data_IF_756833244487
#
_entry.id   IF_756833244487
#
_cell.length_a   1.000
_cell.length_b   1.000
_cell.length_c   1.000
_cell.angle_alpha   90.00
_cell.angle_beta   90.00
_cell.angle_gamma   90.00
#
_symmetry.space_group_name_H-M   'P 1'
#
loop_
_entity.id
_entity.type
_entity.pdbx_description
1 polymer ?
#
# COMPACT_ATOMS: atom_id res chain seq x y z
N UNK A 1 0.45 -34.13 2.16
CA UNK A 1 -0.15 -34.40 0.86
C UNK A 1 -0.55 -35.99 0.35
N UNK A 2 0.50 -36.48 0.01
CA UNK A 2 0.35 -38.03 -0.41
C UNK A 2 -0.29 -38.72 0.54
N UNK A 3 -0.05 -38.53 2.12
CA UNK A 3 -1.32 -39.31 3.18
C UNK A 3 -2.41 -39.22 3.27
N UNK A 4 -2.52 -37.92 2.83
CA UNK A 4 -3.95 -36.97 2.89
C UNK A 4 -4.75 -36.95 1.78
N UNK A 5 -4.14 -37.32 0.34
CA UNK A 5 -4.77 -38.07 -0.90
C UNK A 5 -4.97 -39.54 -0.70
N UNK A 6 -4.00 -40.21 0.03
CA UNK A 6 -4.07 -42.35 -0.17
C UNK A 6 -5.21 -41.95 0.97
N UNK A 7 -5.36 -41.23 1.57
CA UNK A 7 -6.75 -41.49 2.98
C UNK A 7 -8.31 -40.70 2.05
N UNK A 8 -7.77 -39.61 1.23
CA UNK A 8 -9.60 -39.84 0.74
C UNK A 8 -9.40 -40.20 -0.80
N UNK A 9 -8.75 -41.17 -1.33
CA UNK A 9 -8.85 -41.90 -2.24
C UNK A 9 -9.76 -43.18 -1.84
N UNK A 10 -9.34 -43.16 -0.27
CA UNK A 10 -9.90 -44.99 0.50
C UNK A 10 -11.73 -44.52 1.39
N UNK A 11 -11.62 -43.47 1.40
CA UNK A 11 -12.94 -42.94 2.13
C UNK A 11 -13.00 -42.15 1.24
N UNK A 12 -14.75 -42.27 1.01
CA UNK A 12 -15.22 -40.78 0.37
C UNK A 12 -16.57 -40.25 1.63
N UNK A 13 -16.45 -38.82 0.97
CA UNK A 13 -17.16 -37.86 2.06
C UNK A 13 -18.17 -38.21 2.95
N UNK A 14 -19.30 -38.89 2.57
CA UNK A 14 -19.84 -39.63 3.74
C UNK A 14 -19.85 -40.13 4.38
N UNK A 15 -18.97 -41.24 3.92
CA UNK A 15 -18.11 -41.85 4.97
C UNK A 15 -16.92 -41.18 6.22
N UNK A 16 -16.35 -40.13 5.50
CA UNK A 16 -15.61 -39.43 6.47
C UNK A 16 -17.13 -38.51 7.40
N UNK A 17 -17.92 -37.93 6.63
CA UNK A 17 -19.39 -37.11 7.56
C UNK A 17 -19.88 -38.42 8.66
N UNK A 18 -19.97 -39.78 8.66
CA UNK A 18 -20.67 -40.13 9.33
C UNK A 18 -19.80 -40.85 10.23
N UNK A 19 -18.34 -41.34 9.81
CA UNK A 19 -17.48 -42.20 11.40
C UNK A 19 -16.60 -41.50 11.65
N UNK A 20 -16.48 -40.95 13.14
CA UNK A 20 -15.46 -40.39 13.89
C UNK A 20 -14.58 -40.58 14.12
N UNK A 21 -14.54 -42.10 14.23
CA UNK A 21 -12.62 -42.39 13.89
C UNK A 21 -12.04 -41.40 12.38
N UNK A 22 -12.72 -42.44 11.52
CA UNK A 22 -12.30 -41.59 10.35
C UNK A 22 -12.19 -40.27 10.40
N UNK A 23 -13.07 -39.50 10.99
CA UNK A 23 -12.86 -38.04 11.31
C UNK A 23 -11.34 -37.71 12.02
N UNK A 24 -11.14 -38.24 13.20
CA UNK A 24 -10.10 -37.97 13.85
C UNK A 24 -8.63 -38.55 12.73
N UNK A 25 -8.72 -39.52 12.17
CA UNK A 25 -7.24 -40.13 11.30
C UNK A 25 -6.80 -38.99 10.15
N UNK A 26 -8.44 -38.74 9.30
CA UNK A 26 -8.24 -37.58 8.55
C UNK A 26 -7.89 -36.16 9.46
N UNK A 27 -8.15 -35.72 10.72
CA UNK A 27 -7.56 -34.48 11.50
C UNK A 27 -6.59 -34.54 11.64
N UNK A 28 -5.98 -36.20 12.13
CA UNK A 28 -4.09 -35.76 12.42
C UNK A 28 -3.24 -35.97 11.24
N UNK A 29 -3.74 -36.63 10.09
CA UNK A 29 -3.10 -36.43 9.10
C UNK A 29 -2.78 -34.55 8.80
N UNK A 30 -4.49 -34.23 8.41
CA UNK A 30 -4.13 -32.57 8.23
C UNK A 30 -3.36 -31.78 9.24
N UNK A 31 -3.39 -32.41 10.57
CA UNK A 31 -2.42 -31.64 11.54
C UNK A 31 -1.07 -31.61 11.20
N UNK A 32 -0.50 -32.90 10.76
CA UNK A 32 0.74 -33.52 10.38
C UNK A 32 0.95 -32.71 9.35
N UNK A 33 0.28 -32.68 8.55
CA UNK A 33 0.34 -31.45 6.96
C UNK A 33 0.66 -30.09 7.24
N UNK A 34 -0.13 -29.69 8.33
CA UNK A 34 0.20 -28.04 7.97
C UNK A 34 1.19 -27.92 9.37
N UNK A 35 1.73 -29.05 10.30
CA UNK A 35 2.58 -28.61 10.96
C UNK A 35 4.34 -29.10 10.53
N UNK A 36 4.68 -29.86 9.52
CA UNK A 36 5.57 -30.09 8.64
C UNK A 36 5.38 -28.76 7.38
N UNK A 37 4.53 -28.11 7.56
CA UNK A 37 4.87 -27.33 6.26
C UNK A 37 4.62 -25.91 7.22
N UNK A 38 5.02 -25.93 8.12
CA UNK A 38 4.99 -24.74 9.63
C UNK A 38 6.28 -24.54 9.92
N UNK A 39 6.64 -25.81 10.18
CA UNK A 39 7.96 -26.15 10.51
C UNK A 39 9.08 -26.34 10.06
N UNK A 40 9.02 -26.20 8.74
CA UNK A 40 10.35 -26.12 7.80
C UNK A 40 10.55 -24.46 8.14
N UNK A 41 10.58 -24.23 9.08
CA UNK A 41 11.63 -23.05 9.14
C UNK A 41 12.63 -22.86 7.78
N UNK A 42 12.03 -21.84 6.88
CA UNK A 42 13.13 -21.85 5.43
C UNK A 42 14.30 -21.39 6.10
N UNK A 43 15.50 -22.27 5.67
CA UNK A 43 16.99 -22.04 5.75
C UNK A 43 16.72 -20.67 4.80
N UNK A 44 17.43 -19.61 5.94
CA UNK A 44 17.05 -18.16 5.27
C UNK A 44 18.70 -18.57 4.46
N UNK A 45 18.35 -18.52 2.65
CA UNK A 45 19.55 -18.15 1.74
C UNK A 45 20.85 -17.01 2.74
N UNK A 46 21.68 -17.21 3.02
CA UNK A 46 22.78 -16.34 3.79
C UNK A 46 22.64 -15.38 2.85
N UNK A 47 22.67 -15.36 1.42
CA UNK A 47 22.64 -14.64 0.26
C UNK A 47 21.63 -13.48 0.41
N UNK A 48 20.59 -13.88 0.22
CA UNK A 48 19.03 -13.25 -0.11
C UNK A 48 17.87 -13.15 0.63
N UNK A 49 17.78 -13.58 2.05
CA UNK A 49 16.85 -13.28 2.76
C UNK A 49 15.25 -13.72 2.15
N UNK A 50 15.38 -14.07 0.84
CA UNK A 50 14.06 -14.91 0.91
C UNK A 50 13.70 -16.11 2.04
N UNK A 51 12.18 -15.98 2.02
CA UNK A 51 11.47 -17.32 2.35
C UNK A 51 11.67 -18.79 1.31
N UNK A 52 12.63 -19.66 1.87
CA UNK A 52 12.14 -21.30 0.93
C UNK A 52 10.57 -21.30 1.27
N UNK A 53 10.10 -21.04 0.31
CA UNK A 53 8.87 -21.51 -0.45
C UNK A 53 8.62 -22.56 -0.32
N UNK A 54 7.66 -23.56 0.94
CA UNK A 54 7.41 -24.58 1.02
C UNK A 54 7.42 -25.88 -0.02
N UNK A 55 7.93 -27.19 -0.29
CA UNK A 55 7.42 -27.87 -1.33
C UNK A 55 6.25 -27.69 -2.15
N UNK A 56 6.46 -27.80 -3.27
CA UNK A 56 5.51 -27.63 -4.24
C UNK A 56 4.57 -29.07 -4.07
N UNK A 57 3.38 -28.76 -4.37
CA UNK A 57 2.46 -30.32 -4.02
C UNK A 57 1.79 -29.92 -5.68
N UNK A 58 1.47 -31.20 -6.22
CA UNK A 58 1.44 -31.66 -7.32
C UNK A 58 -0.07 -31.53 -7.59
N UNK A 59 -1.05 -31.75 -6.71
CA UNK A 59 -2.58 -31.84 -6.68
C UNK A 59 -3.21 -31.57 -4.82
N UNK A 60 -3.80 -30.37 -5.37
CA UNK A 60 -4.77 -29.84 -4.08
C UNK A 60 -6.43 -29.98 -4.25
N UNK A 61 -6.95 -31.03 -5.48
CA UNK A 61 -8.37 -30.99 -5.77
C UNK A 61 -8.88 -32.04 -4.65
N UNK A 62 -8.32 -32.75 -3.76
CA UNK A 62 -8.62 -33.43 -2.62
C UNK A 62 -9.33 -32.87 -1.49
N UNK A 63 -8.51 -31.42 -1.09
CA UNK A 63 -8.55 -30.30 -0.26
C UNK A 63 -9.29 -28.91 -0.66
N UNK A 64 -10.03 -29.27 -1.73
CA UNK A 64 -10.53 -27.82 -2.65
C UNK A 64 -12.17 -29.14 -2.53
N UNK A 65 -12.07 -30.19 -2.48
CA UNK A 65 -13.41 -31.31 -2.68
C UNK A 65 -14.02 -30.81 -1.14
N UNK A 66 -12.97 -31.25 0.17
CA UNK A 66 -13.14 -30.88 1.46
C UNK A 66 -14.07 -29.49 1.76
N UNK A 67 -13.48 -28.32 0.94
CA UNK A 67 -13.41 -27.03 1.03
C UNK A 67 -15.12 -26.66 0.86
N UNK A 68 -15.40 -27.36 -0.15
CA UNK A 68 -16.53 -27.33 -0.88
C UNK A 68 -17.82 -28.12 0.11
N UNK A 69 -17.40 -29.00 0.86
CA UNK A 69 -18.10 -29.30 1.94
C UNK A 69 -18.70 -29.17 3.05
N UNK A 70 -20.21 -28.25 3.19
CA UNK A 70 -20.58 -27.26 4.32
C UNK A 70 -20.92 -28.09 5.73
N UNK A 71 -20.25 -29.32 5.69
CA UNK A 71 -20.83 -30.03 6.89
C UNK A 71 -19.36 -29.82 7.34
N UNK A 72 -18.50 -29.30 7.26
CA UNK A 72 -17.36 -29.51 7.89
C UNK A 72 -17.28 -27.99 8.79
N UNK A 73 -17.56 -26.93 8.69
CA UNK A 73 -17.28 -25.81 8.51
C UNK A 73 -18.22 -25.51 9.69
N UNK A 74 -19.19 -26.24 10.49
CA UNK A 74 -20.04 -25.04 11.61
C UNK A 74 -18.74 -24.96 13.01
N UNK A 75 -19.70 -24.30 13.82
CA UNK A 75 -18.96 -24.40 15.17
C UNK A 75 -17.51 -25.12 15.86
N UNK A 76 -17.90 -26.58 15.38
CA UNK A 76 -17.02 -27.17 15.80
C UNK A 76 -16.37 -28.12 14.89
N UNK A 77 -16.22 -27.63 13.85
CA UNK A 77 -15.75 -27.84 12.66
C UNK A 77 -14.41 -27.69 12.62
N UNK A 78 -13.37 -28.99 13.23
CA UNK A 78 -12.08 -28.78 13.34
C UNK A 78 -11.51 -29.79 12.25
N UNK A 79 -12.51 -30.37 10.80
CA UNK A 79 -11.62 -30.45 9.74
C UNK A 79 -11.72 -29.61 9.15
N UNK A 80 -12.84 -28.89 8.56
CA UNK A 80 -12.91 -28.03 7.81
C UNK A 80 -11.73 -26.77 7.96
N UNK A 81 -12.05 -26.35 9.28
CA UNK A 81 -10.73 -25.72 9.77
C UNK A 81 -8.99 -25.65 9.70
N UNK A 82 -8.70 -27.42 9.44
CA UNK A 82 -7.28 -27.68 9.17
C UNK A 82 -7.59 -27.90 7.60
N UNK A 83 -8.46 -28.18 7.10
CA UNK A 83 -8.53 -28.07 5.17
C UNK A 83 -8.46 -26.38 5.15
N UNK A 84 -9.04 -25.62 5.70
CA UNK A 84 -9.14 -24.09 4.97
C UNK A 84 -7.72 -23.81 5.76
N UNK A 85 -6.84 -24.02 6.80
CA UNK A 85 -5.29 -23.73 7.48
C UNK A 85 -4.69 -24.05 6.02
N UNK A 86 -4.57 -25.74 5.74
CA UNK A 86 -3.87 -26.27 5.22
C UNK A 86 -3.76 -25.41 3.43
N UNK A 87 -4.74 -24.91 2.96
CA UNK A 87 -5.27 -24.85 1.29
C UNK A 87 -4.57 -23.11 1.83
N UNK A 88 -4.70 -22.09 2.98
CA UNK A 88 -3.97 -21.01 3.22
C UNK A 88 -2.52 -21.07 3.24
N UNK A 89 -1.75 -22.15 3.83
CA UNK A 89 -0.69 -22.55 3.43
C UNK A 89 0.39 -22.47 2.43
N UNK A 90 -0.63 -23.05 1.86
CA UNK A 90 -0.53 -24.27 0.24
C UNK A 90 -0.07 -23.02 -0.85
N UNK A 91 -1.21 -22.64 -0.95
CA UNK A 91 -1.31 -20.60 -1.80
C UNK A 91 -0.80 -20.20 -1.83
N UNK A 92 0.43 -19.80 -0.72
CA UNK A 92 1.68 -19.18 -0.93
C UNK A 92 2.41 -20.10 -2.30
N UNK A 93 2.26 -20.60 -2.66
CA UNK A 93 2.81 -20.62 -4.29
C UNK A 93 2.02 -20.41 -5.25
N UNK A 94 2.59 -20.06 -6.24
CA UNK A 94 1.74 -19.70 -7.07
C UNK A 94 1.28 -20.94 -7.92
N UNK A 95 1.96 -22.14 -8.20
CA UNK A 95 2.01 -23.38 -8.73
C UNK A 95 0.05 -23.55 -8.17
N UNK A 96 -0.07 -23.16 -7.05
CA UNK A 96 -0.99 -23.94 -6.34
C UNK A 96 -2.23 -22.69 -6.22
N UNK A 97 -2.11 -21.87 -6.24
CA UNK A 97 -3.04 -20.60 -6.98
C UNK A 97 -3.54 -20.97 -8.00
N UNK A 98 -2.96 -21.50 -8.79
CA UNK A 98 -3.62 -22.24 -10.17
C UNK A 98 -4.46 -22.91 -10.62
N UNK A 99 -4.27 -23.67 -9.27
CA UNK A 99 -5.43 -24.71 -8.88
C UNK A 99 -7.05 -24.52 -8.69
N UNK A 100 -7.12 -22.87 -7.73
CA UNK A 100 -8.20 -22.89 -7.39
C UNK A 100 -9.03 -22.25 -8.22
N UNK A 101 -10.59 -22.90 -8.70
CA UNK A 101 -11.50 -22.76 -9.34
C UNK A 101 -12.39 -21.45 -9.18
N UNK A 102 -13.04 -20.90 -10.10
CA UNK A 102 -13.92 -19.78 -9.44
C UNK A 102 -15.37 -20.53 -8.17
N UNK A 103 -15.58 -21.34 -7.80
CA UNK A 103 -16.06 -22.08 -7.05
C UNK A 103 -14.98 -22.49 -5.70
N UNK A 104 -14.43 -22.59 -5.87
CA UNK A 104 -13.66 -22.25 -4.57
C UNK A 104 -12.91 -20.89 -4.32
N UNK A 105 -12.84 -19.51 -5.02
CA UNK A 105 -12.72 -18.44 -4.28
C UNK A 105 -14.26 -17.60 -3.46
N UNK A 106 -15.25 -18.30 -4.64
CA UNK A 106 -16.49 -18.40 -4.12
C UNK A 106 -16.94 -19.01 -2.37
N UNK A 107 -16.33 -19.89 -2.17
CA UNK A 107 -16.49 -20.60 -1.14
C UNK A 107 -15.79 -20.55 -0.24
N UNK A 108 -14.29 -19.74 -0.53
CA UNK A 108 -13.49 -18.76 0.50
C UNK A 108 -13.77 -17.62 1.04
N UNK A 109 -14.51 -16.53 -0.11
CA UNK A 109 -15.08 -16.14 0.57
C UNK A 109 -16.72 -16.03 1.24
N UNK A 110 -17.47 -16.62 0.82
CA UNK A 110 -18.37 -17.60 2.05
C UNK A 110 -18.26 -17.51 3.45
N UNK A 111 -16.80 -18.24 3.92
CA UNK A 111 -15.91 -18.52 4.88
C UNK A 111 -16.04 -17.12 5.69
N UNK A 112 -15.93 -15.73 4.89
CA UNK A 112 -15.84 -14.36 5.58
C UNK A 112 -16.62 -14.09 6.83
N UNK A 113 -17.69 -14.77 6.35
CA UNK A 113 -19.10 -14.41 7.14
C UNK A 113 -19.19 -15.92 8.22
N UNK A 114 -18.47 -16.67 8.09
CA UNK A 114 -18.82 -17.84 9.52
C UNK A 114 -18.91 -17.50 10.40
N UNK A 115 -19.21 -17.58 11.63
CA UNK A 115 -19.83 -17.63 12.90
C UNK A 115 -18.72 -17.85 13.54
N UNK A 116 -17.70 -18.10 13.27
CA UNK A 116 -16.07 -18.65 13.99
C UNK A 116 -15.14 -18.04 13.72
N UNK A 117 -14.72 -16.74 14.46
CA UNK A 117 -13.76 -15.56 13.49
C UNK A 117 -12.28 -16.73 13.45
N UNK A 118 -11.90 -17.43 13.85
CA UNK A 118 -10.69 -18.58 13.79
C UNK A 118 -10.89 -18.93 11.66
N UNK A 119 -12.48 -18.97 11.36
CA UNK A 119 -12.57 -19.42 10.13
C UNK A 119 -12.41 -18.36 9.16
N UNK A 120 -12.91 -17.00 9.46
CA UNK A 120 -12.72 -15.40 8.98
C UNK A 120 -11.16 -15.20 8.84
N UNK A 121 -10.26 -15.20 9.39
CA UNK A 121 -9.13 -14.95 9.63
C UNK A 121 -8.72 -15.82 8.38
N UNK A 122 -8.70 -17.09 8.73
CA UNK A 122 -7.75 -18.40 7.58
C UNK A 122 -8.74 -18.03 6.06
N UNK A 123 -9.91 -18.14 6.06
CA UNK A 123 -10.46 -17.58 4.82
C UNK A 123 -9.94 -15.92 3.90
N UNK A 124 -10.01 -15.13 4.86
CA UNK A 124 -8.93 -13.93 4.53
C UNK A 124 -7.87 -13.64 4.03
N UNK A 125 -6.68 -14.44 4.94
CA UNK A 125 -5.55 -14.92 4.44
C UNK A 125 -6.00 -15.68 3.35
N UNK A 126 -6.42 -17.15 3.01
CA UNK A 126 -6.48 -17.46 1.41
C UNK A 126 -6.79 -16.66 0.68
N UNK A 127 -8.10 -15.56 0.51
CA UNK A 127 -7.90 -14.80 -0.19
C UNK A 127 -7.02 -13.89 -0.67
N UNK A 128 -6.01 -13.60 0.39
CA UNK A 128 -4.59 -12.60 0.07
C UNK A 128 -3.68 -12.87 -0.85
N UNK A 129 -3.56 -14.71 -0.44
CA UNK A 129 -2.65 -15.33 -1.30
C UNK A 129 -3.18 -15.58 -2.82
N UNK A 130 -4.68 -15.69 -2.52
CA UNK A 130 -5.14 -16.12 -3.72
C UNK A 130 -5.28 -14.70 -4.83
N UNK A 131 -5.43 -13.80 -4.27
CA UNK A 131 -4.83 -11.78 -5.28
C UNK A 131 -3.59 -11.81 -5.61
N UNK A 132 -2.26 -12.26 -5.19
CA UNK A 132 -1.28 -12.41 -6.14
C UNK A 132 -1.44 -12.50 -7.27
N UNK A 133 -2.38 -13.54 -8.00
CA UNK A 133 -2.93 -13.74 -9.88
C UNK A 133 -3.61 -12.97 -9.68
N UNK A 134 -3.99 -12.15 -10.88
CA UNK A 134 -4.60 -11.21 -11.38
C UNK A 134 -6.19 -11.80 -12.28
N UNK A 135 -5.86 -13.17 -12.51
CA UNK A 135 -7.28 -13.86 -12.70
C UNK A 135 -7.87 -13.71 -11.44
N UNK A 136 -7.59 -14.44 -10.31
CA UNK A 136 -7.88 -14.44 -9.11
C UNK A 136 -8.75 -12.93 -8.51
N UNK A 137 -7.92 -12.14 -8.46
CA UNK A 137 -8.12 -10.92 -7.72
C UNK A 137 -9.63 -10.82 -9.03
N UNK A 138 -9.30 -11.18 -10.37
CA UNK A 138 -11.09 -10.79 -11.29
C UNK A 138 -12.30 -11.55 -10.75
N UNK A 139 -11.89 -12.89 -10.23
CA UNK A 139 -12.88 -13.64 -9.73
C UNK A 139 -13.63 -13.14 -8.01
N UNK A 140 -12.45 -12.76 -7.54
CA UNK A 140 -12.98 -11.80 -6.12
C UNK A 140 -13.45 -10.69 -6.39
N UNK A 141 -13.81 -9.86 -7.38
CA UNK A 141 -14.38 -8.65 -7.57
C UNK A 141 -15.14 -9.10 -8.01
N UNK A 142 -15.33 -9.99 -9.55
CA UNK A 142 -16.69 -10.52 -10.14
C UNK A 142 -17.82 -11.34 -8.75
N UNK A 143 -17.20 -12.25 -8.04
CA UNK A 143 -17.93 -12.23 -6.80
C UNK A 143 -17.79 -11.46 -5.46
N UNK A 144 -18.08 -10.42 -5.50
CA UNK A 144 -18.76 -9.05 -4.94
C UNK A 144 -17.58 -9.41 -3.13
N UNK A 145 -16.22 -9.76 -3.40
CA UNK A 145 -15.27 -9.76 -2.51
C UNK A 145 -14.90 -8.82 -1.65
N UNK A 146 -14.41 -7.66 -2.54
CA UNK A 146 -14.10 -6.40 -2.02
C UNK A 146 -15.36 -6.47 -1.04
N UNK A 147 -17.04 -6.28 -1.12
CA UNK A 147 -17.82 -5.51 -0.38
C UNK A 147 -17.63 -6.53 1.28
N UNK A 148 -17.15 -8.46 0.66
CA UNK A 148 -17.09 -9.87 1.98
C UNK A 148 -16.19 -9.01 2.58
N UNK A 149 -14.77 -8.37 2.41
CA UNK A 149 -13.91 -7.96 3.08
C UNK A 149 -14.10 -7.00 3.51
N UNK A 150 -14.42 -5.71 3.13
CA UNK A 150 -15.10 -4.71 3.94
C UNK A 150 -15.96 -4.90 4.94
N UNK A 151 -16.99 -5.47 4.76
CA UNK A 151 -17.43 -5.81 5.91
C UNK A 151 -17.15 -6.36 7.08
N UNK A 152 -15.99 -7.56 7.05
CA UNK A 152 -15.58 -7.83 7.88
C UNK A 152 -14.64 -7.05 8.57
N UNK A 153 -13.63 -5.97 7.84
CA UNK A 153 -12.80 -5.08 8.28
C UNK A 153 -13.45 -4.52 8.65
N UNK A 154 -14.51 -4.15 8.92
CA UNK A 154 -15.53 -2.19 9.50
C UNK A 154 -16.26 -3.06 10.69
N UNK A 155 -16.53 -4.23 11.40
CA UNK A 155 -17.11 -5.14 12.23
C UNK A 155 -15.94 -5.19 13.44
N UNK A 156 -16.79 -4.13 14.30
CA UNK A 156 -15.89 -3.48 16.03
C UNK A 156 -15.93 -4.95 16.46
N UNK A 157 -16.77 -5.75 16.22
CA UNK A 157 -17.10 -7.07 17.06
C UNK A 157 -15.37 -7.99 17.08
N UNK A 158 -15.01 -7.75 15.43
CA UNK A 158 -14.55 -8.52 14.85
C UNK A 158 -12.64 -8.53 15.61
N UNK A 159 -12.49 -9.91 15.76
CA UNK A 159 -10.82 -9.53 16.20
C UNK A 159 -9.38 -9.17 15.59
N UNK A 160 -8.89 -8.25 15.88
CA UNK A 160 -7.94 -7.35 15.17
C UNK A 160 -7.30 -7.95 14.17
N UNK A 161 -6.97 -9.28 14.26
CA UNK A 161 -6.06 -10.26 13.66
C UNK A 161 -6.65 -10.64 12.21
N UNK A 162 -8.43 -10.79 12.24
CA UNK A 162 -8.94 -11.12 10.94
C UNK A 162 -9.68 -10.12 10.32
N UNK A 163 -9.70 -8.75 10.90
CA UNK A 163 -9.77 -7.31 10.28
C UNK A 163 -8.21 -7.00 9.63
N UNK A 164 -7.10 -7.26 10.22
CA UNK A 164 -6.18 -7.22 9.62
C UNK A 164 -5.68 -8.20 8.20
N UNK A 165 -6.07 -9.32 8.30
CA UNK A 165 -6.37 -10.07 7.25
C UNK A 165 -7.14 -9.52 6.06
N UNK A 166 -8.04 -9.12 6.80
CA UNK A 166 -8.80 -8.32 5.97
C UNK A 166 -8.51 -7.34 5.04
N UNK A 167 -7.74 -6.56 5.76
CA UNK A 167 -7.33 -5.63 5.26
C UNK A 167 -6.12 -5.88 3.98
N UNK A 168 -5.39 -6.75 4.76
CA UNK A 168 -4.17 -7.27 3.29
C UNK A 168 -4.92 -7.86 2.21
N UNK A 169 -5.79 -8.72 2.41
CA UNK A 169 -6.38 -8.95 1.31
C UNK A 169 -7.13 -7.85 0.24
N UNK A 170 -7.50 -6.84 0.61
CA UNK A 170 -7.63 -5.48 0.37
C UNK A 170 -7.13 -4.52 -0.43
N UNK A 171 -5.95 -5.05 0.64
CA UNK A 171 -4.34 -4.41 -0.27
C UNK A 171 -3.75 -4.95 -1.30
N UNK A 172 -4.15 -6.73 -1.57
CA UNK A 172 -3.91 -7.59 -2.54
C UNK A 172 -4.30 -7.21 -3.57
N UNK A 173 -5.39 -6.96 -3.49
CA UNK A 173 -6.69 -6.70 -4.91
C UNK A 173 -6.40 -5.24 -5.02
N UNK A 174 -6.10 -4.56 -4.58
CA UNK A 174 -5.93 -2.88 -4.98
C UNK A 174 -4.78 -2.66 -5.48
N UNK A 175 -3.88 -3.44 -5.70
CA UNK A 175 -2.90 -3.92 -6.72
C UNK A 175 -3.06 -3.34 -7.60
N UNK A 176 -4.78 -4.22 -8.54
CA UNK A 176 -5.00 -3.62 -9.65
C UNK A 176 -5.64 -3.10 -9.78
N UNK A 177 -6.14 -2.22 -11.06
CA UNK A 177 -6.88 -1.26 -11.36
C UNK A 177 -8.45 -2.09 -10.83
N UNK A 178 -9.15 -2.83 -11.84
CA UNK A 178 -10.13 -3.34 -11.72
C UNK A 178 -10.63 -3.81 -9.83
N UNK A 179 -9.43 -3.75 -8.86
CA UNK A 179 -9.53 -4.33 -7.54
C UNK A 179 -9.36 -2.83 -6.91
N UNK A 180 -8.99 -1.50 -7.21
CA UNK A 180 -8.95 -0.34 -6.63
C UNK A 180 -10.68 -0.18 -7.00
N UNK A 181 -11.27 0.12 -8.50
CA UNK A 181 -12.65 0.22 -8.55
C UNK A 181 -13.55 -0.21 -7.80
N UNK A 182 -13.51 -1.72 -7.45
CA UNK A 182 -14.04 -2.46 -7.03
C UNK A 182 -14.17 -1.99 -5.34
N UNK A 183 -13.35 -1.68 -4.83
CA UNK A 183 -12.88 -1.26 -3.33
C UNK A 183 -13.19 0.22 -2.71
N UNK A 184 -13.08 0.80 -4.03
CA UNK A 184 -13.66 2.21 -3.78
C UNK A 184 -15.17 2.49 -4.00
N UNK A 185 -15.68 1.50 -5.04
CA UNK A 185 -17.29 1.45 -5.01
C UNK A 185 -17.99 1.36 -3.71
N UNK A 186 -17.75 0.17 -2.75
CA UNK A 186 -17.58 -0.13 -1.38
C UNK A 186 -17.07 0.80 -0.50
N UNK A 187 -16.94 2.01 -0.23
CA UNK A 187 -16.49 2.84 0.61
C UNK A 187 -15.22 2.59 1.01
N UNK A 188 -14.26 1.72 0.61
CA UNK A 188 -13.15 1.15 1.46
C UNK A 188 -11.98 2.26 1.45
N UNK A 189 -11.92 3.30 0.67
CA UNK A 189 -11.18 4.79 1.34
C UNK A 189 -11.47 5.16 2.79
N UNK A 190 -12.95 5.41 2.81
CA UNK A 190 -13.38 5.91 3.94
C UNK A 190 -12.67 4.75 5.05
N UNK A 191 -13.47 3.45 4.60
CA UNK A 191 -12.93 2.51 5.69
C UNK A 191 -11.43 2.09 6.10
N UNK A 192 -10.65 2.70 5.14
CA UNK A 192 -9.14 2.37 5.32
C UNK A 192 -8.59 3.98 6.34
N UNK A 193 -9.19 4.97 6.22
CA UNK A 193 -8.92 6.22 6.89
C UNK A 193 -9.41 6.22 8.24
N UNK A 194 -10.61 5.57 8.08
CA UNK A 194 -10.56 5.37 9.75
C UNK A 194 -10.02 4.22 10.39
N UNK A 195 -8.89 3.84 9.99
CA UNK A 195 -7.98 2.80 10.55
C UNK A 195 -6.65 3.43 10.99
N UNK A 196 -6.80 4.64 10.46
CA UNK A 196 -5.36 5.53 10.34
C UNK A 196 -4.64 5.53 12.14
N UNK A 197 -6.10 5.72 13.01
CA UNK A 197 -5.61 6.06 14.12
C UNK A 197 -5.97 4.82 15.41
N UNK A 198 -5.89 3.87 14.50
CA UNK A 198 -6.43 2.40 15.15
C UNK A 198 -5.35 2.70 16.16
N UNK A 199 -5.58 1.38 17.05
CA UNK A 199 -4.48 0.94 18.23
C UNK A 199 -3.57 -0.08 17.75
N UNK A 200 -4.56 -1.06 17.18
CA UNK A 200 -3.56 -2.43 16.50
C UNK A 200 -3.25 -1.91 15.80
N UNK A 201 -1.48 -2.29 15.64
CA UNK A 201 -0.32 -1.57 14.81
C UNK A 201 -0.83 -2.68 13.35
N UNK A 202 -0.92 -3.71 13.84
CA UNK A 202 -0.54 -4.74 12.13
C UNK A 202 -2.07 -4.10 11.42
N UNK A 203 -3.23 -3.95 11.86
CA UNK A 203 -4.38 -3.52 11.51
C UNK A 203 -3.95 -2.18 10.54
N UNK A 204 -3.33 -1.20 11.08
CA UNK A 204 -3.14 0.23 11.33
C UNK A 204 -2.23 0.20 9.96
N UNK A 205 -1.17 -0.87 10.29
CA UNK A 205 0.03 -0.62 8.59
C UNK A 205 -1.10 -1.09 7.27
N UNK A 206 -1.89 -2.37 7.50
CA UNK A 206 -2.05 -2.70 6.43
C UNK A 206 -3.34 -1.81 5.78
N UNK A 207 -3.78 -0.81 6.66
CA UNK A 207 -4.91 0.18 6.39
C UNK A 207 -4.22 1.26 5.71
N UNK A 208 -3.02 1.71 6.27
CA UNK A 208 -2.33 2.35 5.41
C UNK A 208 -2.03 1.70 4.22
N UNK A 209 -1.74 0.79 3.66
CA UNK A 209 -0.94 -0.42 2.82
C UNK A 209 -2.17 0.08 1.58
N UNK A 210 -3.34 -0.09 1.83
CA UNK A 210 -4.38 0.13 1.23
C UNK A 210 -4.78 1.83 0.56
N UNK A 211 -5.03 2.50 1.59
CA UNK A 211 -4.61 3.51 1.20
C UNK A 211 -3.70 4.73 0.12
N UNK A 212 -2.43 3.66 0.37
CA UNK A 212 -1.39 3.81 -0.81
C UNK A 212 -1.75 3.38 -1.73
N UNK A 213 -2.44 1.98 -1.82
CA UNK A 213 -3.05 1.66 -3.37
C UNK A 213 -3.73 2.36 -3.70
N UNK A 214 -5.07 3.13 -2.94
CA UNK A 214 -5.99 3.99 -3.17
C UNK A 214 -5.58 5.26 -3.77
N UNK A 215 -4.92 5.47 -2.95
CA UNK A 215 -4.16 7.07 -3.12
C UNK A 215 -3.66 7.40 -4.73
N UNK A 216 -3.24 6.26 -5.82
CA UNK A 216 -3.02 6.45 -7.17
C UNK A 216 -3.20 8.07 -7.53
N UNK A 217 -4.60 7.82 -7.47
CA UNK A 217 -6.03 9.03 -8.51
C UNK A 217 -5.79 10.08 -7.86
N UNK A 218 -5.73 11.41 -8.53
CA UNK A 218 -6.29 12.57 -7.82
C UNK A 218 -7.01 12.94 -6.98
N UNK A 219 -8.59 11.84 -7.67
CA UNK A 219 -10.20 12.33 -6.52
C UNK A 219 -9.80 11.38 -5.07
N UNK A 220 -9.56 10.29 -5.21
CA UNK A 220 -8.74 9.97 -3.79
C UNK A 220 -7.96 10.62 -3.07
N UNK A 221 -6.64 11.23 -3.53
CA UNK A 221 -5.96 12.01 -2.96
C UNK A 221 -6.59 12.66 -2.19
N UNK A 222 -7.59 13.86 -2.86
CA UNK A 222 -8.02 14.81 -2.59
C UNK A 222 -9.10 14.83 -1.18
N UNK A 223 -9.70 13.38 -1.36
CA UNK A 223 -10.56 13.03 0.09
C UNK A 223 -9.86 12.58 1.04
N UNK A 224 -8.67 12.19 0.86
CA UNK A 224 -7.61 12.14 2.35
C UNK A 224 -7.00 13.12 2.78
N UNK A 225 -6.60 14.25 2.01
CA UNK A 225 -6.40 15.63 2.54
C UNK A 225 -7.46 16.42 2.89
N UNK A 226 -8.60 16.53 2.37
CA UNK A 226 -9.72 16.90 2.80
C UNK A 226 -10.46 16.18 4.06
N UNK A 227 -10.38 15.29 4.82
CA UNK A 227 -10.29 14.28 5.86
C UNK A 227 -9.49 14.87 6.39
N UNK A 228 -8.45 15.54 6.98
CA UNK A 228 -7.53 15.78 7.63
C UNK A 228 -6.54 15.06 7.98
N UNK A 229 -6.33 13.70 7.05
CA UNK A 229 -5.61 12.93 7.38
C UNK A 229 -4.03 13.06 7.03
N UNK A 230 -3.50 14.16 6.54
CA UNK A 230 -2.02 14.87 6.55
C UNK A 230 -1.31 14.52 7.70
N UNK A 231 -1.66 15.34 8.70
CA UNK A 231 -0.69 15.45 10.22
C UNK A 231 -1.01 13.95 10.31
N UNK A 232 -2.01 12.76 10.52
CA UNK A 232 -1.64 11.83 10.99
C UNK A 232 -0.66 10.64 10.43
N UNK A 233 -0.64 10.88 8.90
CA UNK A 233 0.18 10.57 8.09
C UNK A 233 1.74 11.02 8.09
N UNK A 234 2.16 12.19 8.43
CA UNK A 234 3.13 12.98 8.63
C UNK A 234 3.91 12.19 10.30
N UNK A 235 2.71 12.07 11.43
CA UNK A 235 3.54 11.60 12.50
C UNK A 235 3.91 9.75 12.87
N UNK A 236 2.81 9.57 11.80
CA UNK A 236 3.63 7.86 11.40
C UNK A 236 4.24 7.55 10.79
N UNK A 237 5.20 8.78 10.29
CA UNK A 237 7.02 8.62 9.53
C UNK A 237 7.86 8.87 10.77
N UNK A 238 7.21 8.69 12.05
CA UNK A 238 8.13 8.42 13.26
C UNK A 238 8.21 7.22 13.91
N UNK A 239 7.22 6.07 13.31
CA UNK A 239 6.58 4.97 13.71
C UNK A 239 7.99 4.24 14.03
N UNK A 240 7.92 3.05 14.94
CA UNK A 240 9.26 2.07 15.33
C UNK A 240 8.95 1.35 14.17
N UNK A 241 7.90 1.04 13.69
CA UNK A 241 7.94 -0.29 12.65
C UNK A 241 8.11 0.03 11.12
N UNK A 242 8.77 -0.13 10.74
CA UNK A 242 9.14 0.42 9.50
C UNK A 242 8.25 -0.02 8.19
N UNK A 243 7.64 -1.24 8.32
CA UNK A 243 6.31 -1.18 6.81
C UNK A 243 5.34 -0.13 7.03
N UNK A 244 4.92 0.42 8.72
CA UNK A 244 4.08 1.43 9.08
C UNK A 244 5.07 3.06 8.17
N UNK A 245 6.22 2.73 8.40
CA UNK A 245 6.50 4.28 8.00
C UNK A 245 6.76 4.11 6.64
N UNK A 246 7.54 2.69 5.93
CA UNK A 246 7.02 3.18 4.63
C UNK A 246 6.05 3.07 3.86
N UNK A 247 4.81 2.52 4.06
CA UNK A 247 3.48 3.20 3.63
C UNK A 247 3.03 4.28 3.99
N UNK A 248 3.21 4.44 4.83
CA UNK A 248 2.83 6.27 5.29
C UNK A 248 3.99 7.14 4.31
N UNK A 249 5.05 7.05 4.22
CA UNK A 249 5.90 7.81 3.31
C UNK A 249 5.19 7.65 1.92
N UNK A 250 4.89 6.30 1.37
CA UNK A 250 4.66 5.78 0.15
C UNK A 250 3.06 6.76 -0.20
N UNK A 251 2.30 6.82 0.85
CA UNK A 251 0.75 7.90 1.11
C UNK A 251 1.04 9.52 0.68
N UNK A 252 2.33 10.22 1.00
CA UNK A 252 3.05 10.92 1.07
C UNK A 252 3.43 11.09 -0.34
N UNK A 253 4.15 10.43 -0.63
CA UNK A 253 4.76 10.88 -1.83
C UNK A 253 3.56 10.47 -2.93
N UNK A 254 2.42 9.83 -2.38
CA UNK A 254 1.26 10.25 -3.78
C UNK A 254 0.59 10.75 -3.81
N UNK A 255 0.61 12.02 -2.45
CA UNK A 255 -0.22 13.09 -2.55
C UNK A 255 0.38 13.98 -2.66
N UNK A 256 2.13 14.00 -2.65
CA UNK A 256 3.16 15.44 -2.74
C UNK A 256 2.59 15.82 -4.20
N UNK A 257 2.24 14.96 -5.65
CA UNK A 257 1.95 14.96 -6.67
C UNK A 257 0.97 16.18 -6.95
N UNK A 258 0.25 16.30 -6.35
CA UNK A 258 -1.64 17.08 -6.18
C UNK A 258 -0.93 18.74 -5.31
N UNK A 259 -1.23 19.97 -6.07
CA UNK A 259 -1.09 20.68 -5.78
C UNK A 259 -1.54 21.45 -4.38
N UNK A 260 -2.41 21.14 -4.06
CA UNK A 260 -3.09 21.15 -2.69
C UNK A 260 -2.24 20.58 -1.31
N UNK A 261 -2.77 19.27 -1.64
CA UNK A 261 -1.62 18.46 -0.84
C UNK A 261 -0.50 19.18 -0.33
N UNK A 262 0.56 19.37 -1.42
CA UNK A 262 1.70 20.06 -1.57
C UNK A 262 1.60 20.88 -0.52
N UNK A 263 1.17 21.86 -0.76
CA UNK A 263 1.02 23.19 -0.08
C UNK A 263 0.94 22.81 1.65
N UNK A 264 -0.43 21.88 1.64
CA UNK A 264 -0.53 21.37 3.30
C UNK A 264 0.78 20.86 3.65
N UNK A 265 1.43 20.05 2.87
CA UNK A 265 2.67 19.17 3.25
C UNK A 265 3.77 20.01 3.59
N UNK A 266 4.27 21.01 2.70
CA UNK A 266 5.12 22.16 2.92
C UNK A 266 4.89 23.02 3.85
N UNK A 267 4.08 23.25 4.89
CA UNK A 267 3.26 24.08 5.65
C UNK A 267 3.55 23.24 7.20
N UNK A 268 3.68 21.94 6.85
CA UNK A 268 4.00 20.92 8.19
C UNK A 268 5.30 20.83 7.88
N UNK A 269 5.49 19.38 8.89
CA UNK A 269 6.71 19.26 9.40
C UNK A 269 7.11 17.90 8.29
N UNK A 270 6.42 17.79 7.04
CA UNK A 270 6.44 16.85 5.90
C UNK A 270 8.23 16.68 5.62
N UNK A 271 8.38 17.62 4.91
CA UNK A 271 10.10 17.82 4.43
C UNK A 271 10.83 17.71 5.52
N UNK A 272 10.63 17.72 7.08
CA UNK A 272 12.06 17.58 7.79
C UNK A 272 11.95 16.36 8.27
N UNK A 273 10.43 15.29 8.30
CA UNK A 273 10.24 13.98 8.67
C UNK A 273 10.61 13.06 7.75
N UNK A 274 10.73 13.14 6.32
CA UNK A 274 11.14 12.73 4.79
C UNK A 274 12.47 12.77 4.71
N UNK A 275 13.23 13.93 5.34
CA UNK A 275 14.55 14.09 5.05
C UNK A 275 15.25 13.35 6.15
N UNK A 276 14.66 12.91 7.13
CA UNK A 276 15.15 12.51 8.15
C UNK A 276 14.92 10.83 7.73
N UNK A 277 13.79 10.14 7.43
CA UNK A 277 13.42 9.46 6.90
C UNK A 277 14.42 8.57 5.70
N UNK A 278 15.01 9.50 4.60
CA UNK A 278 15.56 9.06 3.94
C UNK A 278 17.50 9.20 4.25
N UNK A 279 17.43 9.38 5.35
CA UNK A 279 19.17 8.94 5.75
C UNK A 279 18.70 7.91 7.18
N UNK A 280 17.93 8.06 8.07
CA UNK A 280 18.03 7.38 8.85
C UNK A 280 17.44 5.97 9.21
N UNK A 281 16.26 6.00 7.84
CA UNK A 281 15.61 4.46 8.07
C UNK A 281 16.82 3.59 7.60
N UNK A 282 16.31 2.61 8.18
CA UNK A 282 17.07 1.01 7.84
C UNK A 282 16.36 0.39 6.37
N UNK A 283 15.06 0.66 6.28
CA UNK A 283 14.06 0.10 5.50
C UNK A 283 13.95 0.59 4.11
N UNK A 284 14.48 0.24 3.09
CA UNK A 284 14.67 0.85 1.71
C UNK A 284 13.69 1.76 0.62
N UNK A 285 12.24 0.58 1.02
CA UNK A 285 11.10 1.15 0.31
C UNK A 285 10.55 2.40 1.34
N UNK A 286 11.19 2.68 2.51
CA UNK A 286 10.74 4.07 3.06
C UNK A 286 11.54 4.92 2.70
N UNK A 287 12.89 4.93 2.46
CA UNK A 287 13.99 5.77 2.13
C UNK A 287 13.67 6.15 1.05
N UNK A 288 13.05 5.52 -0.61
CA UNK A 288 12.73 5.19 -1.61
C UNK A 288 11.40 5.98 -1.72
N UNK A 289 10.53 6.41 -1.26
CA UNK A 289 9.36 6.60 -1.20
C UNK A 289 9.79 8.17 -0.09
N UNK A 290 10.69 8.20 0.80
CA UNK A 290 10.68 9.32 1.58
C UNK A 290 11.64 10.44 0.30
N UNK A 291 12.46 9.84 -0.33
CA UNK A 291 13.18 10.95 -1.54
C UNK A 291 12.37 10.95 -2.66
N UNK A 292 11.43 9.83 -3.02
CA UNK A 292 10.57 10.82 -4.36
C UNK A 292 9.09 11.70 -3.33
N UNK A 293 8.72 11.55 -2.31
CA UNK A 293 8.22 12.42 -1.90
C UNK A 293 8.64 13.67 -1.85
N UNK A 294 10.03 13.95 -1.06
CA UNK A 294 10.83 15.19 -1.10
C UNK A 294 11.01 16.02 -2.81
N UNK A 295 11.17 14.82 -3.64
CA UNK A 295 11.73 15.34 -5.16
C UNK A 295 10.39 15.79 -5.81
N UNK A 296 8.95 15.36 -5.36
CA UNK A 296 7.57 16.27 -5.67
C UNK A 296 7.19 17.48 -4.96
N UNK A 297 7.87 17.71 -3.79
CA UNK A 297 7.55 18.57 -3.06
C UNK A 297 8.44 19.98 -3.43
N UNK A 298 9.88 19.49 -3.40
CA UNK A 298 10.43 21.21 -4.02
C UNK A 298 10.84 20.80 -5.39
N UNK A 299 10.94 19.97 -6.31
CA UNK A 299 10.69 20.26 -7.68
C UNK A 299 10.40 21.67 -8.21
N UNK A 300 8.81 21.81 -7.76
CA UNK A 300 8.16 22.72 -8.27
C UNK A 300 8.77 24.22 -7.67
N UNK A 301 8.65 24.07 -7.03
CA UNK A 301 9.23 26.07 -5.81
C UNK A 301 10.81 25.94 -6.80
N UNK A 302 11.14 25.19 -7.49
CA UNK A 302 12.68 25.50 -8.32
C UNK A 302 12.51 26.46 -9.29
N UNK A 303 11.72 27.16 -10.01
CA UNK A 303 11.68 28.05 -10.65
C UNK A 303 11.32 26.93 -12.13
N UNK A 304 11.45 28.23 -13.19
CA UNK A 304 11.57 27.28 -14.79
C UNK A 304 12.23 27.61 -15.66
N UNK A 305 12.15 27.21 -16.84
CA UNK A 305 13.88 27.31 -18.10
C UNK A 305 14.58 26.74 -17.33
N UNK A 306 16.26 27.12 -17.56
CA UNK A 306 17.37 26.93 -17.67
C UNK A 306 17.80 26.79 -16.49
N UNK A 307 17.83 28.03 -15.55
CA UNK A 307 18.66 27.99 -14.01
C UNK A 307 17.39 26.84 -13.15
N UNK A 308 15.90 26.95 -13.43
CA UNK A 308 15.31 25.80 -13.09
C UNK A 308 15.53 24.41 -13.11
N UNK A 309 16.13 24.24 -14.44
CA UNK A 309 16.49 22.75 -14.72
C UNK A 309 18.14 22.57 -14.17
N UNK A 310 18.67 23.56 -14.19
CA UNK A 310 20.10 23.06 -13.03
C UNK A 310 19.61 22.36 -11.62
N UNK A 311 18.80 23.49 -11.38
CA UNK A 311 18.19 23.70 -9.82
C UNK A 311 17.85 22.09 -9.27
N UNK A 312 16.85 21.81 -10.18
CA UNK A 312 15.89 20.27 -10.37
C UNK A 312 17.10 19.25 -10.07
N UNK A 313 18.26 19.36 -11.55
CA UNK A 313 19.39 18.73 -11.11
C UNK A 313 20.31 18.31 -10.30
N UNK A 314 20.41 19.56 -9.71
CA UNK A 314 21.02 19.47 -8.18
C UNK A 314 19.97 19.11 -7.09
N UNK A 315 19.21 19.06 -6.54
CA UNK A 315 18.31 18.43 -5.82
C UNK A 315 18.23 16.93 -6.15
N UNK A 316 18.01 16.39 -7.20
CA UNK A 316 18.01 15.00 -7.47
C UNK A 316 18.96 14.71 -7.73
N UNK A 317 20.30 15.19 -7.70
CA UNK A 317 21.42 14.12 -7.36
C UNK A 317 21.61 14.74 -5.64
N UNK A 318 21.30 15.74 -4.82
CA UNK A 318 21.03 15.38 -3.19
C UNK A 318 20.61 14.56 -2.50
N UNK A 319 19.34 14.35 -3.00
CA UNK A 319 18.32 13.07 -3.03
C UNK A 319 18.95 11.89 -3.30
N UNK A 320 19.37 11.89 -4.34
CA UNK A 320 20.42 10.44 -4.60
C UNK A 320 21.70 10.18 -4.01
N UNK A 321 22.43 11.11 -3.19
CA UNK A 321 23.50 11.11 -2.63
C UNK A 321 22.40 10.64 -0.84
N UNK A 322 21.43 11.41 -0.51
CA UNK A 322 20.92 11.35 0.86
C UNK A 322 20.39 9.46 0.77
N UNK A 323 19.90 9.35 -0.36
CA UNK A 323 19.77 7.67 -0.37
C UNK A 323 20.87 6.80 -0.91
N UNK A 324 22.07 7.17 -1.02
CA UNK A 324 23.27 5.58 -0.68
C UNK A 324 23.54 6.52 0.51
N UNK A 325 24.01 7.18 1.18
CA UNK A 325 24.40 7.33 2.25
C UNK A 325 23.11 7.06 3.41
N UNK A 326 21.78 6.93 3.22
CA UNK A 326 20.97 6.30 4.38
C UNK A 326 21.17 4.82 3.98
N UNK A 327 21.57 4.20 2.61
CA UNK A 327 22.02 2.53 2.45
C UNK A 327 23.29 2.75 2.85
N UNK A 328 24.10 3.30 2.95
CA UNK A 328 25.29 2.74 3.77
C UNK A 328 25.14 2.65 5.14
N UNK A 329 24.92 3.91 5.44
CA UNK A 329 24.53 4.19 7.35
C UNK A 329 23.62 2.92 8.00
N UNK A 330 22.40 2.33 7.18
CA UNK A 330 21.79 1.11 7.27
C UNK A 330 22.96 -0.21 7.80
N UNK A 331 23.48 -0.49 6.43
CA UNK A 331 24.81 -1.42 6.40
C UNK A 331 25.45 -1.60 7.35
N UNK A 332 26.12 -0.31 7.62
CA UNK A 332 27.06 0.06 8.56
C UNK A 332 26.52 -0.06 10.40
N UNK A 333 25.24 0.36 10.62
CA UNK A 333 24.15 0.11 11.80
C UNK A 333 24.31 -1.69 11.89
N UNK A 334 23.69 -2.33 10.99
CA UNK A 334 23.69 -3.92 10.84
C UNK A 334 25.15 -4.80 10.83
N UNK A 335 25.88 -4.45 10.32
CA UNK A 335 27.22 -4.88 10.93
C UNK A 335 27.69 -4.67 11.89
N UNK A 336 27.51 -3.34 12.81
CA UNK A 336 28.15 -3.22 13.97
C UNK A 336 27.43 -3.80 15.67
N UNK A 337 26.83 -4.98 15.45
CA UNK A 337 26.49 -5.36 17.01
C UNK A 337 27.64 -5.76 17.68
N UNK A 338 28.59 -5.51 17.40
CA UNK A 338 30.18 -5.71 18.57
C UNK A 338 31.26 -4.67 18.55
N UNK A 339 30.98 -3.48 17.98
CA UNK A 339 31.79 -2.03 18.11
C UNK A 339 30.91 -0.67 18.43
N UNK A 340 31.29 -0.46 19.88
CA UNK A 340 30.84 0.88 20.50
C UNK A 340 30.50 1.89 19.22
N UNK A 341 29.54 2.70 19.05
CA UNK A 341 29.29 3.78 18.27
C UNK A 341 30.35 5.01 18.67
N UNK A 342 31.36 4.98 17.42
CA UNK A 342 32.43 5.61 17.55
C UNK A 342 32.08 7.34 17.65
N UNK A 343 30.56 7.52 17.75
CA UNK A 343 30.60 9.13 17.07
C UNK A 343 28.92 9.24 18.09
N UNK A 344 29.45 10.29 18.90
CA UNK A 344 27.95 10.33 19.78
C UNK A 344 26.79 10.78 18.98
N UNK A 345 25.38 9.92 18.87
CA UNK A 345 24.91 10.21 17.90
C UNK A 345 25.41 9.65 16.29
N UNK A 346 25.85 8.51 16.02
CA UNK A 346 26.28 8.16 15.01
C UNK A 346 26.44 8.43 13.91
N UNK A 347 26.57 8.07 12.75
CA UNK A 347 26.40 8.52 11.55
C UNK A 347 25.14 9.40 10.67
N UNK A 348 24.39 9.60 11.78
CA UNK A 348 23.14 10.10 11.43
C UNK A 348 23.07 11.69 11.62
N UNK A 349 23.83 11.88 12.91
CA UNK A 349 24.38 12.99 13.63
C UNK A 349 25.22 13.57 12.83
N UNK A 350 26.05 13.17 11.93
CA UNK A 350 26.54 14.06 11.08
C UNK A 350 25.93 13.95 9.53
N UNK A 351 24.99 13.71 9.29
CA UNK A 351 24.65 13.54 8.01
C UNK A 351 23.45 14.48 7.80
N UNK A 352 22.31 14.15 8.53
CA UNK A 352 20.87 14.74 8.66
C UNK A 352 21.43 16.17 8.54
N UNK A 353 22.34 17.58 9.63
CA UNK A 353 22.45 18.65 9.38
C UNK A 353 22.86 18.80 8.27
N UNK A 354 23.76 18.37 7.58
CA UNK A 354 24.63 18.69 6.21
C UNK A 354 22.80 18.73 5.33
N UNK A 355 22.39 17.59 5.50
CA UNK A 355 21.12 17.35 4.45
C UNK A 355 19.80 18.53 4.52
N UNK A 356 20.03 18.50 5.63
CA UNK A 356 19.22 19.80 6.00
C UNK A 356 19.28 21.19 5.72
N UNK A 357 20.48 21.46 5.64
CA UNK A 357 20.95 22.56 5.34
C UNK A 357 20.56 23.20 3.43
N UNK A 358 21.71 21.80 2.88
CA UNK A 358 20.90 21.65 1.62
C UNK A 358 19.58 22.05 0.77
N UNK A 359 18.54 21.25 2.00
CA UNK A 359 17.44 21.38 1.31
C UNK A 359 16.87 22.57 1.95
N UNK A 360 17.10 23.53 2.90
CA UNK A 360 16.50 24.49 3.26
C UNK A 360 16.90 25.51 2.16
N UNK A 361 18.51 25.65 1.87
CA UNK A 361 19.22 26.58 0.85
C UNK A 361 18.25 26.16 -0.14
N UNK A 362 18.11 25.55 -0.84
CA UNK A 362 16.91 24.85 -2.08
C UNK A 362 15.35 25.56 -1.27
N UNK A 363 14.84 25.60 -0.48
CA UNK A 363 13.81 26.07 -0.09
C UNK A 363 14.07 27.62 -0.45
N UNK A 364 14.54 27.96 0.76
CA UNK A 364 14.99 29.62 0.79
C UNK A 364 14.76 30.40 -0.74
N UNK A 365 15.50 29.73 -1.21
CA UNK A 365 15.44 29.84 -2.79
C UNK A 365 14.10 29.58 -3.83
N UNK A 366 12.70 29.01 -3.30
CA UNK A 366 11.30 28.67 -3.80
C UNK A 366 10.41 29.37 -3.14
N UNK A 367 10.92 30.26 -1.75
CA UNK A 367 9.91 30.98 -0.95
C UNK A 367 10.57 31.97 -1.72
N UNK A 368 11.60 32.51 -1.82
CA UNK A 368 11.88 34.07 -2.50
C UNK A 368 11.24 33.67 -3.80
N UNK A 369 11.24 32.65 -4.83
CA UNK A 369 10.72 33.07 -5.94
C UNK A 369 9.03 32.70 -5.68
N UNK A 370 8.20 32.37 -5.05
CA UNK A 370 6.97 32.72 -5.09
C UNK A 370 6.59 33.43 -4.34
N UNK A 371 6.90 33.98 -3.07
CA UNK A 371 6.69 35.11 -3.13
C UNK A 371 7.05 36.49 -3.98
N UNK A 372 8.25 36.17 -4.48
CA UNK A 372 8.37 37.34 -5.86
C UNK A 372 7.68 37.39 -7.09
N UNK A 373 7.05 36.26 -7.33
CA UNK A 373 5.77 35.76 -8.10
C UNK A 373 4.35 36.43 -7.66
N UNK A 374 3.88 36.29 -6.12
CA UNK A 374 2.75 37.05 -5.35
C UNK A 374 2.97 38.54 -5.62
N UNK A 375 4.07 38.91 -5.17
CA UNK A 375 4.31 40.54 -5.11
C UNK A 375 4.56 40.92 -6.79
N UNK A 376 4.90 40.34 -7.61
CA UNK A 376 4.73 40.88 -9.30
C UNK A 376 3.67 40.85 -9.24
N UNK A 377 2.58 39.87 -9.09
CA UNK A 377 1.27 39.50 -9.46
C UNK A 377 0.65 40.75 -8.89
N UNK A 378 0.83 41.20 -7.06
CA UNK A 378 0.18 42.13 -6.83
C UNK A 378 0.56 43.65 -7.15
N UNK A 379 1.80 43.58 -7.88
CA UNK A 379 2.00 45.12 -8.46
C UNK A 379 1.59 45.30 -9.41
N UNK A 380 1.63 44.61 -10.69
CA UNK A 380 0.58 44.29 -11.89
C UNK A 380 -0.81 44.27 -11.39
N UNK A 381 -1.69 44.30 -10.17
CA UNK A 381 -3.18 44.45 -10.09
C UNK A 381 -2.76 46.07 -9.45
N UNK A 382 -2.17 46.51 -8.75
CA UNK A 382 -1.94 47.50 -8.59
C UNK A 382 -1.67 48.78 -9.47
N UNK A 383 -0.80 48.62 -10.71
CA UNK A 383 -0.06 49.48 -11.74
C UNK A 383 -2.03 49.03 -12.87
N UNK A 384 -2.42 48.37 -12.21
CA UNK A 384 -3.55 47.98 -13.62
C UNK A 384 -4.65 48.79 -13.06
N UNK A 385 -4.70 48.85 -11.90
CA UNK A 385 -5.98 49.54 -11.16
C UNK A 385 -5.63 51.42 -11.04
N UNK A 386 -4.42 51.50 -11.07
CA UNK A 386 -4.00 53.33 -11.14
C UNK A 386 -3.95 53.61 -12.64
N UNK A 387 -4.21 52.43 -13.99
CA UNK A 387 -4.09 52.70 -15.25
C UNK A 387 -6.26 52.96 -15.52
N UNK A 388 -6.59 52.47 -14.99
CA UNK A 388 -8.03 52.80 -14.41
C UNK A 388 -8.70 53.45 -14.38
N UNK A 389 -8.16 54.62 -13.63
CA UNK A 389 -8.58 55.71 -12.86
C UNK A 389 -8.52 57.50 -13.79
N UNK A 390 -7.55 56.96 -14.67
CA UNK A 390 -7.84 58.18 -16.54
C UNK A 390 -9.26 58.36 -16.45
N UNK A 391 -10.40 59.57 -16.70
CA UNK A 391 -11.36 59.69 -17.26
C UNK A 391 -11.24 59.30 -18.97
N UNK A 392 -12.30 58.50 -19.13
CA UNK A 392 -13.04 57.90 -20.57
C UNK A 392 -13.33 58.95 -21.01
N UNK A 393 -12.77 59.42 -22.56
CA UNK A 393 -13.34 59.61 -23.42
C UNK A 393 -14.19 58.83 -24.26
N UNK A 394 -15.43 58.99 -24.84
CA UNK A 394 -16.23 58.37 -25.72
C UNK A 394 -15.49 58.53 -26.76
N UNK A 395 -15.53 57.32 -27.25
CA UNK A 395 -15.57 57.03 -28.94
C UNK A 395 -16.82 55.20 -28.94
N UNK A 396 -18.23 55.42 -29.59
CA UNK A 396 -18.70 54.43 -30.28
C UNK A 396 -18.05 53.92 -31.09
N UNK A 397 -18.15 52.15 -31.02
CA UNK A 397 -17.92 50.85 -32.02
C UNK A 397 -18.63 49.65 -31.47
N UNK A 398 -19.42 49.39 -31.37
CA UNK A 398 -20.28 47.98 -31.30
C UNK A 398 -20.13 47.47 -32.66
N UNK A 399 -19.68 46.50 -32.77
CA UNK A 399 -19.63 45.20 -33.48
C UNK A 399 -19.66 44.16 -33.05
N UNK A 400 -20.64 42.84 -33.33
CA UNK A 400 -20.64 41.91 -32.72
C UNK A 400 -19.57 40.97 -33.21
N UNK A 401 -19.14 39.59 -32.98
CA UNK A 401 -18.29 38.71 -32.93
C UNK A 401 -19.20 37.63 -32.46
N UNK A 402 -19.37 36.27 -33.49
CA UNK A 402 -20.45 35.45 -32.93
C UNK A 402 -19.58 34.35 -32.00
N UNK A 403 -19.98 33.11 -31.68
CA UNK A 403 -19.15 31.90 -31.16
C UNK A 403 -18.36 31.52 -31.60
N UNK A 404 -17.05 31.11 -30.73
CA UNK A 404 -15.67 29.99 -30.82
C UNK A 404 -15.86 28.90 -31.72
N UNK A 405 -15.39 28.48 -32.62
CA UNK A 405 -15.48 26.92 -33.46
C UNK A 405 -14.25 25.73 -32.25
N UNK A 406 -14.81 24.83 -32.30
CA UNK A 406 -13.98 23.70 -31.53
C UNK A 406 -13.16 23.51 -31.99
N UNK A 407 -11.92 22.91 -31.06
CA UNK A 407 -10.46 22.68 -31.28
C UNK A 407 -10.46 21.22 -31.40
N UNK A 408 -9.72 21.45 -32.76
CA UNK A 408 -9.23 20.24 -33.50
C UNK A 408 -7.82 19.80 -32.77
N UNK A 409 -8.33 18.00 -33.17
CA UNK A 409 -6.93 17.35 -32.04
C UNK A 409 -6.28 16.93 -33.24
N UNK A 410 -5.10 17.60 -33.22
CA UNK A 410 -3.74 17.22 -34.01
C UNK A 410 -3.51 15.60 -34.16
N UNK A 411 -3.17 15.17 -35.33
CA UNK A 411 -3.01 13.71 -35.52
C UNK A 411 -1.76 13.46 -35.34
N UNK A 412 -1.05 12.19 -34.50
CA UNK A 412 0.20 11.52 -34.28
C UNK A 412 1.74 12.37 -35.55
N UNK A 413 2.66 12.53 -35.16
CA UNK A 413 3.78 11.79 -36.10
C UNK A 413 4.65 11.10 -35.39
N UNK A 414 4.95 9.61 -35.96
CA UNK A 414 5.56 8.57 -35.88
C UNK A 414 7.21 9.70 -36.84
N UNK A 415 8.09 9.23 -36.44
CA UNK A 415 9.44 9.43 -37.17
C UNK A 415 10.48 8.06 -36.38
N UNK A 416 11.15 7.85 -37.87
CA UNK A 416 11.64 6.45 -37.89
C UNK A 416 13.26 6.73 -37.20
#
# INVERSE_FOLDING_TARGET
MKRVNTFLKAHDLNEIKSRGQIQLELLERLKMLVMIKSSTKPPIDAGTGVEKLPPKLEDLKPLLRLLSGESFFGEQGSIGYMVLKALTLLSRHEHNRKQFTEPDVARALSLLSNPVSKFRLEAALLVRNLCHDQEKVRMTVDLAGSRALLHLLRNPNEKPDSRAAAAAALQSITYRHTGRMSVLEFDGLAAALGLVHCKYTTLRTRAIGLLRNLTVDIRTATRVYEAGAVESLCSLLCSCHAEETGYAAGVIQNLSRHNKARILLLKGQAVSLLSRLALTSTHLPAQVAAVCALCNLLSPGLGTGFSGFKRRRLLKNVLSDALALGIIGSALLTTGKNEPSIIKGGWTALALPAFRRQIAVLEGHTESAVAAKVGASETKHRDANKASNAPLKESSGLKALGPLPPIVLGKKETNR
#
